data_IF_526525811297
#
_entry.id   IF_526525811297
#
_cell.length_a   1.000
_cell.length_b   1.000
_cell.length_c   1.000
_cell.angle_alpha   90.00
_cell.angle_beta   90.00
_cell.angle_gamma   90.00
#
_symmetry.space_group_name_H-M   'P 1'
#
loop_
_entity.id
_entity.type
_entity.pdbx_description
1 polymer ?
#
# COMPACT_ATOMS: atom_id res chain seq x y z
N UNK A 1 -12.45 3.19 4.76
CA UNK A 1 -11.91 3.48 6.02
C UNK A 1 -10.94 2.06 6.23
N UNK A 2 -10.97 2.00 7.61
CA UNK A 2 -10.52 0.51 8.29
C UNK A 2 -11.42 -0.38 8.31
N UNK A 3 -12.65 -0.20 8.17
CA UNK A 3 -13.63 -1.37 8.07
C UNK A 3 -13.41 -1.85 6.73
N UNK A 4 -13.74 -1.27 5.72
CA UNK A 4 -12.84 -1.87 4.56
C UNK A 4 -11.75 -2.48 4.28
N UNK A 5 -10.34 -1.64 5.36
CA UNK A 5 -9.35 -2.82 4.87
C UNK A 5 -9.44 -4.61 6.29
N UNK A 6 -10.45 -4.12 6.92
CA UNK A 6 -10.83 -5.65 7.82
C UNK A 6 -11.22 -6.01 6.89
N UNK A 7 -12.03 -5.96 6.03
CA UNK A 7 -13.18 -6.99 4.96
C UNK A 7 -12.14 -7.76 3.70
N UNK A 8 -11.25 -6.63 3.49
CA UNK A 8 -9.97 -7.32 2.74
C UNK A 8 -8.95 -7.84 3.25
N UNK A 9 -8.52 -7.87 4.77
CA UNK A 9 -8.08 -9.45 5.54
C UNK A 9 -8.67 -9.90 5.53
N UNK A 10 -10.13 -10.72 5.83
CA UNK A 10 -11.00 -11.67 5.71
C UNK A 10 -10.66 -12.23 4.25
N UNK A 11 -10.84 -11.77 3.22
CA UNK A 11 -10.54 -12.69 2.12
C UNK A 11 -8.97 -12.81 1.90
N UNK A 12 -8.35 -12.26 2.34
CA UNK A 12 -6.50 -12.37 2.36
C UNK A 12 -6.22 -13.33 3.52
N UNK A 13 -7.01 -13.48 4.63
CA UNK A 13 -6.56 -14.73 5.21
C UNK A 13 -7.23 -16.21 4.58
N UNK A 14 -8.16 -16.08 4.20
CA UNK A 14 -8.84 -17.65 3.13
C UNK A 14 -8.03 -17.61 1.57
N UNK A 15 -6.99 -16.90 1.18
CA UNK A 15 -6.05 -17.18 0.22
C UNK A 15 -4.60 -16.55 0.53
N UNK A 16 -4.01 -17.72 1.49
CA UNK A 16 -2.38 -17.62 1.59
C UNK A 16 -1.66 -17.55 1.14
N UNK A 17 -1.82 -17.84 -0.55
CA UNK A 17 -0.74 -18.05 -1.64
C UNK A 17 -1.15 -16.41 -2.19
N UNK A 18 -1.58 -15.62 -1.91
CA UNK A 18 -1.54 -13.52 -2.39
C UNK A 18 -0.30 -13.06 -1.60
N UNK A 19 0.41 -12.59 -2.22
CA UNK A 19 1.32 -11.73 -1.42
C UNK A 19 0.36 -10.09 -1.97
N UNK A 20 0.72 -9.42 -0.94
CA UNK A 20 0.10 -8.25 -0.58
C UNK A 20 1.15 -7.13 -0.76
N UNK A 21 1.13 -6.21 -1.62
CA UNK A 21 1.82 -4.80 -1.78
C UNK A 21 0.64 -4.00 -1.54
N UNK A 22 1.06 -3.09 0.01
CA UNK A 22 0.51 -2.02 -0.04
C UNK A 22 0.93 -0.55 -0.55
N UNK A 23 0.80 0.22 -1.21
CA UNK A 23 1.27 1.11 -1.61
C UNK A 23 0.58 2.89 -1.55
N UNK A 24 1.16 3.56 -0.47
CA UNK A 24 0.74 4.88 -0.09
C UNK A 24 1.28 5.86 -1.49
N UNK A 25 0.10 6.98 -1.57
CA UNK A 25 0.49 8.44 -2.62
C UNK A 25 0.04 9.63 -1.61
N UNK A 26 0.68 10.29 -2.64
CA UNK A 26 0.44 11.71 -1.53
C UNK A 26 0.44 13.02 -3.48
N UNK A 27 -0.71 14.03 -2.46
CA UNK A 27 -0.42 14.86 -3.76
C UNK A 27 0.40 15.44 -3.89
N UNK A 28 0.92 16.73 -4.46
CA UNK A 28 2.40 17.15 -4.63
C UNK A 28 2.10 18.51 -4.22
N UNK A 29 1.32 18.67 -3.15
CA UNK A 29 1.79 19.61 -1.68
C UNK A 29 2.87 19.57 -0.97
N UNK A 30 3.61 20.33 -0.62
CA UNK A 30 4.79 20.15 0.40
C UNK A 30 4.06 20.20 1.46
N UNK A 31 4.73 19.15 2.50
CA UNK A 31 4.84 19.22 3.76
C UNK A 31 5.24 20.04 4.01
N UNK A 32 4.96 21.65 5.07
CA UNK A 32 5.61 22.51 5.41
C UNK A 32 6.00 22.15 7.35
N UNK A 33 7.13 22.37 7.72
CA UNK A 33 7.89 21.38 8.68
C UNK A 33 7.40 20.15 9.32
N UNK A 34 7.60 20.18 10.04
CA UNK A 34 7.59 18.07 10.95
C UNK A 34 6.47 18.19 11.37
N UNK A 35 5.56 16.60 10.80
CA UNK A 35 4.49 16.19 11.31
C UNK A 35 4.20 15.50 12.26
N UNK A 36 5.57 15.70 13.15
CA UNK A 36 5.46 14.42 13.89
C UNK A 36 5.96 12.73 13.11
N UNK A 37 6.79 11.83 13.81
CA UNK A 37 6.76 10.81 13.79
C UNK A 37 7.76 10.30 12.67
N UNK A 38 8.69 11.48 12.53
CA UNK A 38 9.18 11.50 11.12
C UNK A 38 9.25 12.10 10.07
N UNK A 39 7.97 12.34 9.90
CA UNK A 39 7.55 12.73 8.53
C UNK A 39 7.93 14.36 8.39
N UNK A 40 8.76 14.30 7.36
CA UNK A 40 8.99 15.11 6.92
C UNK A 40 8.95 16.00 5.43
N UNK A 41 8.83 14.38 4.79
CA UNK A 41 8.27 15.29 3.41
C UNK A 41 7.27 14.18 2.83
N UNK A 42 7.12 13.95 1.18
CA UNK A 42 5.65 12.79 0.69
C UNK A 42 6.02 11.01 0.92
N UNK A 43 7.46 11.20 1.07
CA UNK A 43 8.08 9.96 0.80
C UNK A 43 7.72 9.65 2.06
N UNK A 44 7.79 10.24 3.07
CA UNK A 44 7.56 9.59 4.47
C UNK A 44 5.96 9.62 4.87
N UNK A 45 5.70 10.32 4.54
CA UNK A 45 3.82 10.74 4.60
C UNK A 45 3.21 9.47 3.74
N UNK A 46 3.59 8.46 2.63
CA UNK A 46 3.32 7.85 1.60
C UNK A 46 3.71 6.86 2.44
N UNK A 47 4.96 6.14 2.63
CA UNK A 47 5.43 5.19 3.41
C UNK A 47 4.52 4.98 4.52
N UNK A 48 4.46 5.92 6.01
CA UNK A 48 3.64 5.78 6.82
C UNK A 48 2.12 4.99 7.24
N UNK A 49 1.28 6.07 5.64
CA UNK A 49 0.10 5.55 5.71
C UNK A 49 0.16 4.67 5.29
N UNK A 50 1.05 3.70 4.53
CA UNK A 50 0.74 2.48 3.75
C UNK A 50 1.20 1.66 4.89
N UNK A 51 1.79 1.86 5.75
CA UNK A 51 2.63 1.03 7.43
C UNK A 51 1.16 1.02 8.08
N UNK A 52 0.37 2.00 8.01
CA UNK A 52 -0.67 2.08 9.08
C UNK A 52 -1.52 0.96 8.78
N UNK A 53 -2.05 0.97 7.09
CA UNK A 53 -2.62 -0.12 6.48
C UNK A 53 -1.97 -1.86 6.65
N UNK A 54 -0.88 -1.79 6.37
CA UNK A 54 -0.28 -3.14 6.95
C UNK A 54 -0.61 -3.49 8.22
N UNK A 55 -0.44 -2.66 9.08
CA UNK A 55 -0.71 -2.88 10.41
C UNK A 55 -1.99 -3.32 11.00
N UNK A 56 -3.33 -2.50 10.14
CA UNK A 56 -4.57 -3.09 10.49
C UNK A 56 -4.17 -4.65 9.79
N UNK A 57 -4.41 -5.14 8.73
CA UNK A 57 -4.09 -6.72 7.76
C UNK A 57 -3.52 -7.37 8.63
N UNK A 58 -2.31 -6.90 9.34
CA UNK A 58 -1.43 -8.19 10.17
C UNK A 58 -2.24 -8.43 12.08
N UNK A 59 -3.19 -7.23 11.93
CA UNK A 59 -4.22 -8.03 13.21
C UNK A 59 -4.56 -9.03 12.61
N UNK A 60 -4.90 -9.68 11.95
CA UNK A 60 -5.84 -10.60 11.54
C UNK A 60 -5.08 -11.66 11.44
N UNK A 61 -4.70 -12.61 12.71
CA UNK A 61 -3.75 -13.90 12.37
C UNK A 61 -4.17 -14.75 11.59
N UNK A 62 -4.99 -15.22 10.37
CA UNK A 62 -5.13 -15.72 9.39
C UNK A 62 -3.70 -15.33 7.87
N UNK A 63 -3.87 -14.23 8.17
CA UNK A 63 -3.08 -13.82 7.43
C UNK A 63 -1.01 -13.95 7.37
N UNK A 64 -0.62 -14.25 6.66
CA UNK A 64 0.66 -14.68 6.66
C UNK A 64 1.39 -13.57 6.22
N UNK A 65 2.14 -12.44 7.36
CA UNK A 65 3.01 -11.86 7.45
C UNK A 65 3.97 -11.50 6.56
N UNK A 66 4.29 -12.48 6.32
CA UNK A 66 5.67 -12.73 5.32
C UNK A 66 5.54 -12.26 3.97
N UNK A 67 3.87 -12.57 3.54
CA UNK A 67 3.32 -11.52 2.37
C UNK A 67 2.88 -9.84 2.17
N UNK A 68 3.37 -9.61 3.23
CA UNK A 68 2.72 -8.18 3.44
C UNK A 68 3.87 -7.35 3.19
N UNK A 69 3.75 -6.26 2.33
CA UNK A 69 4.55 -5.34 2.23
C UNK A 69 4.26 -3.74 2.25
N UNK A 70 4.77 -2.95 2.59
CA UNK A 70 4.32 -1.68 2.76
C UNK A 70 5.55 -1.18 2.05
N UNK A 71 4.84 0.32 1.18
CA UNK A 71 6.03 1.27 0.30
C UNK A 71 4.95 2.59 -0.15
N UNK A 72 6.23 3.48 -0.27
CA UNK A 72 5.40 4.73 -0.02
C UNK A 72 5.84 5.43 -1.40
N UNK A 73 5.15 5.71 -2.30
CA UNK A 73 5.16 6.35 -3.66
C UNK A 73 5.72 7.66 -3.70
N UNK A 74 5.06 8.70 -2.82
CA UNK A 74 5.36 9.84 -2.32
C UNK A 74 4.03 10.54 -3.45
N UNK A 75 4.61 11.66 -4.20
CA UNK A 75 3.76 12.40 -5.16
C UNK A 75 3.58 12.08 -6.35
N UNK A 76 4.71 10.86 -6.88
CA UNK A 76 5.57 10.66 -7.88
C UNK A 76 4.83 9.42 -9.30
N UNK A 77 3.51 9.43 -8.35
CA UNK A 77 2.48 8.40 -9.18
C UNK A 77 1.35 8.82 -9.48
N UNK A 78 1.03 9.77 -9.88
CA UNK A 78 -0.36 10.78 -9.39
C UNK A 78 -0.68 9.57 -10.73
N UNK A 79 -2.40 9.72 -10.24
CA UNK A 79 -3.71 9.21 -11.07
C UNK A 79 -4.39 10.00 -11.24
N UNK A 80 -4.37 11.33 -11.21
CA UNK A 80 -4.65 12.33 -12.02
C UNK A 80 -3.76 13.74 -11.92
N UNK A 81 -4.62 14.68 -12.81
CA UNK A 81 -3.85 16.58 -12.14
C UNK A 81 -3.57 16.35 -10.82
N UNK A 82 -2.57 17.31 -10.68
CA UNK A 82 -2.33 18.05 -9.07
C UNK A 82 -3.03 19.50 -9.59
N UNK A 83 -3.51 20.03 -10.82
CA UNK A 83 -3.88 21.40 -10.82
C UNK A 83 -5.14 21.43 -10.39
N UNK A 84 -6.24 20.60 -10.09
CA UNK A 84 -7.41 20.66 -9.32
C UNK A 84 -7.52 20.22 -7.83
N UNK A 85 -8.56 20.64 -7.22
CA UNK A 85 -8.31 19.49 -6.03
C UNK A 85 -9.34 18.49 -5.83
N UNK A 86 -9.97 18.31 -6.74
CA UNK A 86 -10.50 17.19 -7.08
C UNK A 86 -9.53 15.94 -7.51
N UNK A 87 -8.48 16.11 -8.40
CA UNK A 87 -7.09 15.71 -8.63
C UNK A 87 -6.35 15.42 -7.47
N UNK A 88 -6.15 16.24 -7.02
CA UNK A 88 -5.25 16.27 -5.57
C UNK A 88 -6.04 15.19 -4.81
N UNK A 89 -7.05 15.11 -4.44
CA UNK A 89 -7.73 14.58 -3.38
C UNK A 89 -7.65 13.03 -4.36
N UNK A 90 -7.99 12.38 -5.50
CA UNK A 90 -7.33 11.41 -6.04
C UNK A 90 -6.44 10.80 -6.12
N UNK A 91 -5.49 11.57 -5.90
CA UNK A 91 -4.01 11.56 -5.73
C UNK A 91 -3.85 10.80 -4.59
N UNK A 92 -4.25 11.28 -3.44
CA UNK A 92 -3.68 11.19 -2.16
C UNK A 92 -4.91 9.93 -1.58
N UNK A 93 -3.83 8.62 -2.03
CA UNK A 93 -5.06 7.37 -2.05
C UNK A 93 -3.83 6.50 -1.52
N UNK A 94 -4.28 5.23 -0.64
CA UNK A 94 -3.50 3.90 -0.83
C UNK A 94 -4.30 2.55 -1.96
N UNK A 95 -3.63 2.03 -3.16
CA UNK A 95 -3.11 0.77 -3.40
C UNK A 95 -2.61 -0.36 -2.68
N UNK A 96 -3.81 -1.07 -3.15
CA UNK A 96 -3.66 -2.95 -2.66
C UNK A 96 -3.45 -3.37 -3.68
N UNK A 97 -2.42 -3.86 -3.99
CA UNK A 97 -1.83 -4.98 -4.93
C UNK A 97 -1.73 -6.08 -4.51
N UNK A 98 -2.79 -7.10 -5.24
CA UNK A 98 -2.52 -8.65 -4.80
C UNK A 98 -1.92 -9.07 -5.95
N UNK A 99 -1.05 -10.37 -5.94
CA UNK A 99 0.00 -11.11 -6.49
C UNK A 99 -0.56 -12.07 -6.20
N UNK A 100 -1.17 -13.20 -7.04
CA UNK A 100 -1.05 -14.64 -6.89
C UNK A 100 0.25 -15.18 -6.62
N UNK A 101 0.63 -16.15 -6.10
CA UNK A 101 2.24 -17.01 -6.62
C UNK A 101 1.61 -17.71 -7.39
N UNK A 102 2.75 -17.72 -8.57
CA UNK A 102 2.70 -18.56 -9.42
C UNK A 102 3.87 -19.46 -9.42
N UNK A 103 3.60 -20.26 -8.49
CA UNK A 103 4.82 -21.14 -8.54
C UNK A 103 5.44 -22.35 -9.30
N UNK A 104 4.30 -22.44 -10.35
CA UNK A 104 4.48 -23.31 -11.63
C UNK A 104 5.11 -22.85 -12.58
N UNK A 105 4.58 -20.97 -12.67
CA UNK A 105 5.40 -20.55 -13.89
C UNK A 105 6.75 -20.32 -13.25
N UNK A 106 6.79 -20.05 -11.95
CA UNK A 106 8.16 -19.73 -11.60
C UNK A 106 9.36 -20.61 -11.60
N UNK A 107 8.49 -21.97 -11.33
CA UNK A 107 9.54 -22.82 -11.65
C UNK A 107 10.18 -23.44 -13.17
N UNK A 108 8.73 -23.10 -13.61
CA UNK A 108 9.25 -23.31 -15.40
C UNK A 108 10.87 -21.92 -15.85
N UNK A 109 10.60 -20.96 -15.12
CA UNK A 109 11.18 -19.48 -15.12
C UNK A 109 12.17 -20.28 -14.97
N UNK A 110 12.88 -20.82 -13.63
CA UNK A 110 13.63 -20.97 -13.28
C UNK A 110 14.78 -22.32 -13.86
N UNK A 111 13.51 -23.24 -15.01
CA UNK A 111 14.49 -24.23 -15.50
C UNK A 111 15.45 -23.41 -16.60
N UNK A 112 15.35 -22.58 -16.85
CA UNK A 112 15.65 -21.52 -18.23
C UNK A 112 16.88 -21.57 -17.80
#
# INVERSE_FOLDING_TARGET
GKKAVVEVGKVLAQNPDITVLIEGHTDNDKILGTLGGGIENNWDLSTKRATAIVNILAENAGIQKKNLTAAGRGEFAPLMSNDTAEGKAKNRRIEIILTPKLDEISKMLNDF
#
